data_IF_722981954718
#
_entry.id   IF_722981954718
#
_cell.length_a   1.000
_cell.length_b   1.000
_cell.length_c   1.000
_cell.angle_alpha   90.00
_cell.angle_beta   90.00
_cell.angle_gamma   90.00
#
_symmetry.space_group_name_H-M   'P 1'
#
loop_
_entity.id
_entity.type
_entity.pdbx_description
1 polymer ?
#
# COMPACT_ATOMS: atom_id res chain seq x y z
N UNK A 1 -29.11 -43.24 76.93
CA UNK A 1 -29.13 -43.51 75.46
C UNK A 1 -29.57 -42.77 74.83
N UNK A 2 -28.40 -41.68 74.03
CA UNK A 2 -28.97 -40.49 73.08
C UNK A 2 -27.89 -40.76 71.76
N UNK A 3 -28.69 -41.27 71.10
CA UNK A 3 -27.74 -41.51 69.09
C UNK A 3 -27.39 -39.67 68.98
N UNK A 4 -26.43 -39.54 68.65
CA UNK A 4 -26.08 -38.21 68.08
C UNK A 4 -25.79 -38.58 66.57
N UNK A 5 -26.49 -37.98 65.85
CA UNK A 5 -25.82 -38.32 64.21
C UNK A 5 -25.40 -37.35 63.84
N UNK A 6 -24.28 -37.99 63.29
CA UNK A 6 -23.06 -37.01 62.10
C UNK A 6 -23.57 -36.30 61.17
N UNK A 7 -24.10 -35.10 60.69
CA UNK A 7 -24.35 -34.54 59.42
C UNK A 7 -22.73 -34.42 58.53
N UNK A 8 -22.49 -35.08 57.90
CA UNK A 8 -21.29 -34.60 56.91
C UNK A 8 -21.59 -33.51 55.97
N UNK A 9 -20.99 -32.16 55.86
CA UNK A 9 -21.43 -31.31 55.15
C UNK A 9 -20.33 -31.32 53.96
N UNK A 10 -20.99 -31.49 52.65
CA UNK A 10 -19.99 -31.65 51.28
C UNK A 10 -20.13 -30.41 50.73
N UNK A 11 -18.75 -29.94 50.68
CA UNK A 11 -18.50 -28.70 50.38
C UNK A 11 -18.20 -29.21 48.52
N UNK A 12 -19.07 -28.55 48.11
CA UNK A 12 -18.60 -28.71 46.32
C UNK A 12 -17.91 -27.24 46.36
N UNK A 13 -16.27 -27.40 45.79
CA UNK A 13 -15.15 -26.43 45.02
C UNK A 13 -15.79 -26.03 43.68
N UNK A 14 -16.72 -25.49 43.20
CA UNK A 14 -16.91 -25.16 41.73
C UNK A 14 -15.44 -24.12 41.51
N UNK A 15 -14.62 -25.22 40.49
CA UNK A 15 -13.80 -24.44 39.91
C UNK A 15 -14.02 -23.63 39.03
N UNK A 16 -14.04 -22.06 38.90
CA UNK A 16 -14.30 -21.67 37.31
C UNK A 16 -12.88 -21.67 36.56
N UNK A 17 -13.36 -22.45 35.67
CA UNK A 17 -11.98 -22.43 34.11
C UNK A 17 -12.67 -20.83 33.60
N UNK A 18 -11.60 -19.96 33.85
CA UNK A 18 -11.49 -18.82 32.62
C UNK A 18 -10.98 -19.14 31.25
N UNK A 19 -11.90 -19.71 30.31
CA UNK A 19 -11.11 -19.87 28.84
C UNK A 19 -10.47 -18.19 28.29
N UNK A 20 -8.93 -18.20 28.68
CA UNK A 20 -8.61 -17.06 27.65
C UNK A 20 -9.03 -17.60 26.36
N UNK A 21 -10.36 -16.79 25.64
CA UNK A 21 -10.04 -16.81 24.12
C UNK A 21 -9.19 -15.68 23.42
N UNK A 22 -8.20 -16.43 23.45
CA UNK A 22 -6.84 -15.55 22.20
C UNK A 22 -7.71 -14.88 20.70
N UNK A 23 -7.62 -14.08 20.93
CA UNK A 23 -8.13 -13.73 19.44
C UNK A 23 -7.17 -14.21 18.54
N UNK A 24 -6.91 -15.47 17.80
CA UNK A 24 -5.91 -15.69 16.52
C UNK A 24 -6.64 -15.30 15.57
N UNK A 25 -5.90 -14.16 15.26
CA UNK A 25 -6.31 -13.48 13.80
C UNK A 25 -6.17 -14.83 12.64
N UNK A 26 -7.39 -14.76 12.46
CA UNK A 26 -7.46 -16.13 10.97
C UNK A 26 -6.23 -15.32 9.54
N UNK A 27 -6.17 -16.45 9.04
CA UNK A 27 -5.16 -16.10 8.30
C UNK A 27 -5.94 -15.87 6.79
N UNK A 28 -5.72 -14.55 6.12
CA UNK A 28 -6.71 -14.13 5.29
C UNK A 28 -7.07 -15.15 4.16
N UNK A 29 -8.25 -16.26 4.07
CA UNK A 29 -8.27 -17.23 2.80
C UNK A 29 -8.16 -16.00 1.63
N UNK A 30 -7.60 -15.10 1.70
CA UNK A 30 -7.73 -14.81 0.43
C UNK A 30 -6.27 -14.81 -0.49
N UNK A 31 -5.34 -14.79 0.27
CA UNK A 31 -4.02 -14.68 0.26
C UNK A 31 -3.23 -13.12 -0.29
N UNK A 32 -4.02 -12.46 0.13
CA UNK A 32 -3.68 -10.81 0.39
C UNK A 32 -3.14 -10.45 1.06
N UNK A 33 -2.12 -9.93 1.75
CA UNK A 33 -1.30 -9.29 2.70
C UNK A 33 -1.93 -7.58 2.53
N UNK A 34 -2.11 -7.34 4.12
CA UNK A 34 -2.43 -5.56 4.34
C UNK A 34 -1.21 -5.39 4.19
N UNK A 35 -0.93 -3.94 3.48
CA UNK A 35 0.28 -3.41 3.84
C UNK A 35 -0.45 -1.88 4.77
N UNK A 36 -1.20 -1.17 3.91
CA UNK A 36 -2.12 -0.68 4.86
C UNK A 36 -3.32 -0.80 4.33
N UNK A 37 -4.30 -0.57 5.89
CA UNK A 37 -5.57 -1.22 6.06
C UNK A 37 -6.39 0.57 6.99
N UNK A 38 -6.88 1.16 5.87
CA UNK A 38 -7.50 2.44 7.15
C UNK A 38 -5.96 3.74 7.25
N UNK A 39 -6.14 3.78 8.91
CA UNK A 39 -5.30 4.26 9.20
C UNK A 39 -4.15 3.82 9.88
N UNK A 40 -4.12 2.51 9.31
CA UNK A 40 -3.21 1.65 9.98
C UNK A 40 -1.92 1.25 8.81
N UNK A 41 -0.54 0.59 9.62
CA UNK A 41 -0.01 0.01 8.13
C UNK A 41 1.47 0.92 8.31
N UNK A 42 1.52 2.18 8.88
CA UNK A 42 2.87 3.05 8.50
C UNK A 42 4.28 1.46 9.21
N UNK A 43 4.14 0.92 10.04
CA UNK A 43 4.85 -0.01 10.58
C UNK A 43 5.28 -0.92 9.49
N UNK A 44 5.04 -1.44 8.07
CA UNK A 44 4.81 -2.32 7.36
C UNK A 44 6.51 -1.31 6.53
N UNK A 45 6.39 -0.06 6.36
CA UNK A 45 7.55 0.84 5.83
C UNK A 45 8.61 1.22 6.04
N UNK A 46 9.39 1.70 6.07
CA UNK A 46 10.34 2.59 6.03
C UNK A 46 10.11 4.33 5.60
N UNK A 47 10.18 5.10 5.88
CA UNK A 47 9.80 6.35 5.28
C UNK A 47 11.78 7.21 5.18
N UNK A 48 11.31 7.79 3.90
CA UNK A 48 12.82 8.49 3.65
C UNK A 48 12.32 9.81 3.10
N UNK A 49 12.97 10.67 3.06
CA UNK A 49 12.39 12.25 2.60
C UNK A 49 11.81 12.57 4.18
N UNK A 50 11.21 14.29 4.02
CA UNK A 50 10.76 14.68 5.04
C UNK A 50 9.19 14.90 4.84
N UNK A 51 7.99 14.39 4.28
CA UNK A 51 7.45 14.52 4.09
C UNK A 51 6.17 13.99 5.03
N UNK A 52 5.04 14.41 5.50
CA UNK A 52 4.43 14.59 7.15
C UNK A 52 3.47 13.36 6.73
N UNK A 53 4.26 12.13 6.70
CA UNK A 53 3.44 11.05 6.28
C UNK A 53 2.52 11.14 7.97
N UNK A 54 1.11 10.72 7.89
CA UNK A 54 0.32 10.65 9.10
C UNK A 54 -1.08 9.50 8.99
N UNK A 55 -1.32 8.88 9.54
CA UNK A 55 -2.72 8.07 10.10
C UNK A 55 -3.48 9.42 10.27
N UNK A 56 -4.31 9.39 9.19
CA UNK A 56 -5.45 10.72 9.12
C UNK A 56 -6.79 10.24 8.46
N UNK A 57 -8.11 10.39 8.99
CA UNK A 57 -9.48 10.42 8.40
C UNK A 57 -10.07 9.24 7.72
N UNK A 58 -8.89 7.89 8.53
CA UNK A 58 -8.97 6.09 7.73
C UNK A 58 -8.33 5.83 6.74
N UNK A 59 -7.10 7.23 6.60
CA UNK A 59 -5.95 6.56 5.37
C UNK A 59 -4.78 7.06 6.01
N UNK A 60 -3.59 6.52 4.82
CA UNK A 60 -2.19 6.94 5.36
C UNK A 60 -1.94 8.41 4.51
N UNK A 61 -2.12 9.11 5.09
CA UNK A 61 -1.70 10.68 4.48
C UNK A 61 -0.53 11.59 4.67
N UNK A 62 -0.27 12.12 3.18
CA UNK A 62 0.93 13.04 3.34
C UNK A 62 0.49 14.22 2.17
N UNK A 63 0.42 15.38 2.52
CA UNK A 63 0.27 16.74 1.86
C UNK A 63 1.49 17.96 2.20
N UNK A 64 2.29 17.87 2.49
CA UNK A 64 3.41 18.51 2.87
C UNK A 64 5.20 17.84 2.51
N UNK A 65 5.87 18.21 1.67
CA UNK A 65 7.06 18.24 2.21
C UNK A 65 7.70 19.05 1.14
N UNK A 66 9.65 18.88 1.59
CA UNK A 66 10.70 19.69 0.73
C UNK A 66 11.32 19.32 -0.31
N UNK A 67 11.25 18.00 -0.29
CA UNK A 67 11.77 16.32 -1.14
C UNK A 67 11.13 15.79 -1.48
N UNK A 68 11.11 15.62 -2.79
CA UNK A 68 10.64 13.46 -2.70
C UNK A 68 10.93 12.64 -1.83
N UNK A 69 9.72 12.06 -1.33
CA UNK A 69 9.57 11.39 0.15
C UNK A 69 8.55 9.93 -0.14
N UNK A 70 9.17 9.57 0.35
CA UNK A 70 8.67 7.56 0.19
C UNK A 70 8.60 7.12 1.42
N UNK A 71 7.69 6.33 1.52
CA UNK A 71 7.65 5.01 2.33
C UNK A 71 7.59 3.69 1.60
N UNK A 72 8.68 2.59 2.18
CA UNK A 72 9.34 1.60 1.21
C UNK A 72 8.97 0.95 2.28
N UNK A 73 8.50 -0.05 1.62
CA UNK A 73 8.22 -1.25 2.30
C UNK A 73 9.54 -2.13 2.97
N UNK A 74 9.25 -2.49 3.93
CA UNK A 74 10.51 -3.44 4.59
C UNK A 74 10.29 -5.18 4.02
N UNK A 75 9.67 -5.19 3.37
CA UNK A 75 9.56 -6.84 2.81
C UNK A 75 10.07 -6.32 1.02
N UNK A 76 10.57 -7.30 0.08
CA UNK A 76 10.75 -7.43 -1.18
C UNK A 76 9.78 -8.40 -1.67
N UNK A 77 9.81 -8.26 -2.77
CA UNK A 77 8.59 -8.91 -3.82
C UNK A 77 9.51 -9.28 -5.21
N UNK A 78 9.05 -10.49 -5.76
CA UNK A 78 9.39 -11.09 -7.15
C UNK A 78 8.13 -10.78 -7.99
N UNK A 79 7.67 -11.69 -7.71
CA UNK A 79 6.28 -12.48 -8.73
C UNK A 79 4.87 -11.65 -7.24
N UNK A 80 4.44 -10.74 -7.77
CA UNK A 80 3.07 -10.20 -7.19
C UNK A 80 1.96 -9.37 -7.75
N UNK A 81 0.75 -9.53 -7.41
CA UNK A 81 0.13 -8.33 -7.43
C UNK A 81 -0.02 -7.58 -5.95
N UNK A 82 -0.75 -6.01 -6.35
CA UNK A 82 -1.14 -5.15 -5.53
C UNK A 82 -2.41 -4.37 -6.54
N UNK A 83 -3.00 -4.21 -4.83
CA UNK A 83 -4.35 -3.24 -5.02
C UNK A 83 -4.19 -1.98 -3.94
N UNK A 84 -4.21 -0.89 -4.29
CA UNK A 84 -3.92 0.02 -3.65
C UNK A 84 -5.93 0.85 -4.30
N UNK A 85 -6.06 1.51 -3.18
CA UNK A 85 -7.23 2.49 -3.14
C UNK A 85 -6.77 3.64 -2.47
N UNK A 86 -6.90 5.08 -2.96
CA UNK A 86 -5.80 6.00 -3.24
C UNK A 86 -6.61 7.04 -3.63
N UNK A 87 -6.45 8.48 -2.52
CA UNK A 87 -7.06 9.79 -3.08
C UNK A 87 -5.91 10.65 -3.43
N UNK A 88 -6.21 11.45 -4.52
CA UNK A 88 -5.22 12.36 -5.06
C UNK A 88 -5.68 13.96 -5.31
N UNK A 89 -4.84 14.94 -4.99
CA UNK A 89 -5.71 16.38 -4.87
C UNK A 89 -5.03 16.36 -6.93
N UNK A 90 -5.77 17.48 -7.60
CA UNK A 90 -5.53 17.50 -8.68
C UNK A 90 -4.20 18.18 -9.02
N UNK A 91 -3.16 18.30 -7.97
CA UNK A 91 -1.73 18.75 -8.02
C UNK A 91 -1.08 17.99 -7.46
N UNK A 92 -1.51 16.62 -7.41
CA UNK A 92 -0.86 15.28 -6.66
C UNK A 92 0.29 14.87 -8.11
N UNK A 93 1.65 14.68 -7.53
CA UNK A 93 2.62 13.97 -8.09
C UNK A 93 2.62 12.76 -7.47
N UNK A 94 3.02 11.43 -7.68
CA UNK A 94 2.89 10.65 -6.50
C UNK A 94 2.80 9.13 -7.53
N UNK A 95 2.97 8.10 -6.71
CA UNK A 95 3.13 6.69 -7.86
C UNK A 95 3.62 5.89 -6.53
N UNK A 96 3.14 4.48 -7.45
CA UNK A 96 3.83 3.24 -7.00
C UNK A 96 5.11 3.17 -7.76
N UNK A 97 5.79 2.60 -6.81
CA UNK A 97 7.33 2.29 -7.25
C UNK A 97 7.69 0.45 -7.24
N UNK A 98 7.98 0.00 -7.93
CA UNK A 98 7.97 -1.72 -7.45
C UNK A 98 9.29 -1.85 -7.96
N UNK A 99 9.82 -2.89 -7.37
CA UNK A 99 10.93 -3.67 -7.45
C UNK A 99 12.34 -2.73 -7.08
N UNK A 100 12.50 -2.26 -6.20
CA UNK A 100 13.40 -1.32 -6.08
C UNK A 100 14.85 -1.74 -6.12
N UNK A 101 15.83 -1.48 -6.70
CA UNK A 101 17.21 -1.78 -6.61
C UNK A 101 17.87 -1.01 -5.73
N UNK A 102 17.67 0.30 -5.62
CA UNK A 102 18.33 0.99 -4.13
C UNK A 102 17.26 1.75 -3.45
N UNK A 103 17.24 1.29 -2.26
CA UNK A 103 16.51 1.83 -1.23
C UNK A 103 16.70 3.60 -0.88
N UNK A 104 17.86 3.79 -1.11
CA UNK A 104 18.54 5.44 -0.84
C UNK A 104 18.04 6.04 -1.58
N UNK A 105 17.82 5.67 -3.09
CA UNK A 105 17.86 7.01 -3.84
C UNK A 105 16.27 6.02 -4.58
N UNK A 106 15.23 6.72 -4.49
CA UNK A 106 14.63 5.89 -5.09
C UNK A 106 13.62 6.81 -7.06
N UNK A 107 13.88 6.05 -7.67
CA UNK A 107 13.83 6.86 -9.11
C UNK A 107 12.57 6.02 -10.25
N UNK A 108 12.64 6.15 -11.11
CA UNK A 108 12.41 5.49 -12.57
C UNK A 108 13.21 4.57 -13.02
N UNK A 109 14.44 5.34 -12.90
CA UNK A 109 15.67 4.79 -13.18
C UNK A 109 16.38 3.62 -12.33
N UNK A 110 15.98 3.24 -11.13
CA UNK A 110 16.49 2.24 -10.17
C UNK A 110 15.04 0.94 -9.92
N UNK A 111 13.63 1.11 -10.80
CA UNK A 111 12.55 0.92 -10.19
C UNK A 111 11.45 0.63 -11.27
N UNK A 112 10.41 0.36 -11.18
CA UNK A 112 9.40 1.02 -12.09
C UNK A 112 8.18 1.68 -11.44
N UNK A 113 8.04 2.53 -11.80
CA UNK A 113 7.28 3.43 -11.28
C UNK A 113 5.93 3.86 -12.02
N UNK A 114 4.88 3.20 -11.24
CA UNK A 114 3.63 3.55 -11.38
C UNK A 114 2.90 5.08 -11.01
N UNK A 115 2.31 5.43 -12.72
CA UNK A 115 2.53 6.76 -12.03
C UNK A 115 1.52 7.50 -11.64
N UNK A 116 1.12 8.57 -11.03
CA UNK A 116 -0.04 9.14 -10.25
C UNK A 116 0.23 10.47 -10.37
N UNK A 117 0.06 11.17 -11.45
CA UNK A 117 0.70 12.64 -12.24
C UNK A 117 -0.26 13.00 -13.03
N UNK A 118 -1.42 13.85 -12.81
CA UNK A 118 -2.65 14.27 -13.67
C UNK A 118 -1.63 15.24 -14.36
N UNK A 119 -0.50 16.37 -14.25
CA UNK A 119 -0.19 16.96 -14.61
C UNK A 119 1.34 16.89 -15.24
N UNK A 120 1.40 15.63 -15.37
CA UNK A 120 3.06 15.60 -15.92
C UNK A 120 3.26 15.96 -17.15
N UNK A 121 4.41 16.88 -17.42
CA UNK A 121 4.94 17.62 -18.69
C UNK A 121 4.55 16.39 -19.73
N UNK A 122 5.12 15.42 -19.79
CA UNK A 122 4.78 14.62 -20.75
C UNK A 122 3.95 13.38 -21.00
N UNK A 123 2.37 13.83 -21.29
CA UNK A 123 0.93 13.10 -20.70
C UNK A 123 0.96 11.88 -20.92
N UNK A 124 1.93 10.98 -21.87
CA UNK A 124 1.75 9.50 -22.34
C UNK A 124 2.74 9.11 -21.22
N UNK A 125 3.24 9.52 -20.00
CA UNK A 125 3.66 9.15 -18.98
C UNK A 125 3.16 9.81 -17.61
N UNK A 126 1.91 10.14 -17.71
CA UNK A 126 1.46 10.40 -16.73
C UNK A 126 0.11 9.25 -15.84
N UNK A 127 -0.59 9.68 -14.98
CA UNK A 127 -1.35 8.85 -14.46
C UNK A 127 -2.19 7.53 -15.09
N UNK A 128 -1.33 5.91 -14.15
CA UNK A 128 -1.52 5.09 -14.88
C UNK A 128 -0.63 4.74 -15.86
N UNK A 129 0.40 5.17 -16.21
CA UNK A 129 1.41 4.26 -17.42
C UNK A 129 2.92 4.10 -16.01
N UNK A 130 3.54 3.02 -17.03
CA UNK A 130 4.87 3.10 -16.12
C UNK A 130 6.23 4.41 -16.79
N UNK A 131 6.55 5.15 -15.85
CA UNK A 131 7.59 5.77 -16.32
C UNK A 131 8.94 5.76 -17.01
N UNK A 132 8.78 6.08 -18.18
CA UNK A 132 9.96 5.63 -19.41
C UNK A 132 10.00 4.35 -19.97
N UNK A 133 8.98 3.21 -19.07
CA UNK A 133 8.89 1.87 -19.78
C UNK A 133 7.65 1.80 -20.40
N UNK A 134 6.49 2.75 -20.02
CA UNK A 134 5.19 2.12 -20.87
C UNK A 134 4.45 2.56 -20.90
N UNK A 135 3.86 4.13 -22.24
CA UNK A 135 2.82 4.85 -22.04
C UNK A 135 1.29 4.65 -21.62
N UNK A 136 0.72 5.33 -21.67
CA UNK A 136 -0.91 5.54 -21.65
C UNK A 136 -1.34 5.96 -22.48
N UNK A 137 -2.29 5.32 -22.57
CA UNK A 137 -3.48 5.89 -23.77
C UNK A 137 -3.97 7.43 -23.83
N UNK A 138 -3.73 7.82 -25.02
CA UNK A 138 -4.74 9.05 -24.56
C UNK A 138 -6.58 9.27 -24.93
N UNK A 139 -6.67 9.90 -24.73
CA UNK A 139 -6.68 10.39 -23.37
C UNK A 139 -6.46 10.20 -22.18
N UNK A 140 -5.04 10.77 -21.85
CA UNK A 140 -5.24 10.02 -20.16
C UNK A 140 -6.15 10.19 -19.00
N UNK A 141 -6.02 9.22 -18.35
CA UNK A 141 -7.10 8.98 -17.00
C UNK A 141 -6.56 10.19 -15.98
N UNK A 142 -7.40 10.47 -15.27
CA UNK A 142 -7.23 11.24 -14.20
C UNK A 142 -7.93 10.69 -12.93
N UNK A 143 -6.24 11.30 -12.04
CA UNK A 143 -6.85 10.49 -10.81
C UNK A 143 -7.89 11.79 -9.71
N UNK A 144 -7.64 13.16 -9.86
CA UNK A 144 -7.44 14.51 -9.26
C UNK A 144 -8.75 14.82 -8.34
N UNK A 145 -9.33 14.57 -7.13
CA UNK A 145 -10.29 14.75 -6.59
C UNK A 145 -10.90 13.54 -6.20
N UNK A 146 -10.88 12.62 -6.29
CA UNK A 146 -11.67 11.62 -5.96
C UNK A 146 -10.44 10.34 -5.76
N UNK A 147 -11.38 9.27 -4.99
CA UNK A 147 -10.52 8.07 -5.26
C UNK A 147 -10.73 7.17 -6.18
N UNK A 148 -9.74 6.53 -6.19
CA UNK A 148 -9.40 6.04 -7.56
C UNK A 148 -8.51 4.50 -6.75
N UNK A 149 -8.71 3.14 -7.52
CA UNK A 149 -7.99 2.07 -7.69
C UNK A 149 -6.83 1.91 -8.30
N UNK A 150 -5.88 1.39 -8.23
CA UNK A 150 -5.28 -0.06 -9.28
C UNK A 150 -4.98 -1.24 -8.49
N UNK A 151 -5.16 -1.94 -9.44
CA UNK A 151 -4.69 -3.38 -9.72
C UNK A 151 -3.39 -3.37 -10.30
N UNK A 152 -1.95 -3.56 -10.03
CA UNK A 152 -0.84 -3.96 -10.42
C UNK A 152 -0.15 -5.45 -10.63
N UNK A 153 -0.54 -6.00 -11.51
CA UNK A 153 0.36 -7.44 -11.62
C UNK A 153 2.07 -7.36 -11.80
N UNK A 154 2.98 -7.86 -11.40
CA UNK A 154 4.17 -8.02 -12.16
C UNK A 154 4.51 -9.82 -11.52
N UNK A 155 4.64 -10.40 -13.08
CA UNK A 155 5.09 -11.68 -13.01
C UNK A 155 6.18 -11.64 -14.02
N UNK A 156 7.25 -12.35 -13.54
CA UNK A 156 8.48 -12.11 -14.60
C UNK A 156 8.76 -10.95 -15.15
N UNK A 157 8.93 -11.18 -16.61
CA UNK A 157 9.20 -9.58 -17.10
C UNK A 157 7.71 -8.70 -17.32
N UNK A 158 6.66 -9.35 -17.07
CA UNK A 158 5.44 -8.97 -17.60
C UNK A 158 4.79 -8.09 -16.01
N UNK A 159 4.32 -6.81 -16.86
CA UNK A 159 3.91 -5.85 -15.56
C UNK A 159 2.39 -5.51 -16.70
N UNK A 160 1.51 -5.41 -15.80
CA UNK A 160 0.09 -4.82 -16.06
C UNK A 160 -0.55 -3.73 -15.29
N UNK A 161 -1.26 -2.96 -15.88
CA UNK A 161 -1.44 -1.91 -14.68
C UNK A 161 -3.20 -1.97 -14.95
N UNK A 162 -3.88 -1.70 -14.38
CA UNK A 162 -5.20 -1.53 -13.98
C UNK A 162 -5.49 -0.34 -12.88
N UNK A 163 -6.50 0.61 -14.07
CA UNK A 163 -6.23 1.98 -13.27
C UNK A 163 -8.15 1.97 -13.31
N UNK A 164 -8.82 2.56 -12.29
CA UNK A 164 -9.93 1.98 -11.92
C UNK A 164 -10.91 1.01 -13.14
N UNK A 165 -10.27 -0.38 -12.92
CA UNK A 165 -10.73 -1.17 -13.61
C UNK A 165 -10.53 -1.59 -15.21
N UNK A 166 -9.83 -0.54 -15.83
CA UNK A 166 -9.49 -0.40 -16.79
C UNK A 166 -7.85 -0.77 -16.91
N UNK A 167 -7.21 -1.44 -17.80
CA UNK A 167 -6.39 -1.64 -18.18
C UNK A 167 -5.45 -0.58 -18.85
N UNK A 168 -4.51 0.12 -18.40
CA UNK A 168 -3.69 1.40 -18.95
C UNK A 168 -2.31 0.91 -19.57
N UNK A 169 -1.40 -0.05 -18.92
CA UNK A 169 -0.48 -0.90 -19.35
C UNK A 169 -0.09 -2.30 -19.23
N UNK A 170 -0.13 -3.39 -20.16
CA UNK A 170 0.53 -4.12 -20.52
C UNK A 170 1.69 -4.48 -20.91
N UNK A 171 2.84 -4.57 -19.95
CA UNK A 171 4.48 -4.32 -20.94
C UNK A 171 5.12 -5.79 -20.63
N UNK A 172 6.13 -6.17 -21.63
CA UNK A 172 7.47 -6.90 -20.75
C UNK A 172 8.54 -6.26 -20.69
N UNK A 173 9.33 -6.12 -20.01
CA UNK A 173 10.44 -5.37 -18.83
C UNK A 173 11.15 -5.91 -18.32
N UNK A 174 12.38 -6.46 -18.02
CA UNK A 174 13.25 -7.31 -17.42
C UNK A 174 14.01 -6.70 -16.53
N UNK A 175 14.61 -5.20 -16.37
CA UNK A 175 14.95 -4.70 -15.76
C UNK A 175 15.88 -4.86 -14.26
N UNK A 176 14.25 -5.04 -13.75
CA UNK A 176 14.54 -5.55 -12.66
C UNK A 176 13.57 -6.52 -12.26
N UNK A 177 13.97 -7.49 -11.42
CA UNK A 177 13.63 -9.08 -11.32
C UNK A 177 12.71 -8.92 -9.75
N UNK A 178 13.29 -8.51 -8.71
CA UNK A 178 12.96 -8.13 -7.28
C UNK A 178 12.91 -7.05 -6.82
N UNK A 179 12.14 -6.78 -5.46
CA UNK A 179 12.95 -5.58 -4.47
C UNK A 179 11.81 -5.30 -3.55
N UNK A 180 11.76 -3.99 -2.88
CA UNK A 180 10.52 -3.15 -2.53
C UNK A 180 9.65 -2.61 -3.30
N UNK A 181 8.47 -2.49 -2.27
CA UNK A 181 7.88 -1.57 -3.32
C UNK A 181 7.81 0.02 -2.35
N UNK A 182 7.35 1.52 -3.44
CA UNK A 182 7.31 2.39 -2.17
C UNK A 182 5.84 3.63 -3.22
N UNK A 183 5.54 4.16 -1.87
CA UNK A 183 4.73 4.26 -1.85
C UNK A 183 4.73 6.40 -2.18
N UNK A 184 4.76 6.86 -2.99
CA UNK A 184 5.48 8.23 -3.22
C UNK A 184 4.50 9.56 -2.66
N UNK A 185 5.09 10.92 -2.23
CA UNK A 185 4.86 11.91 -2.04
C UNK A 185 6.01 12.84 -2.91
N UNK A 186 5.40 13.39 -4.18
CA UNK A 186 6.70 13.81 -5.09
C UNK A 186 6.26 15.36 -5.37
N UNK A 187 7.06 16.53 -5.48
CA UNK A 187 6.78 17.65 -5.95
C UNK A 187 6.16 17.72 -6.83
N UNK A 188 4.94 18.78 -7.42
CA UNK A 188 4.04 19.25 -8.09
C UNK A 188 4.50 19.61 -9.56
N UNK A 189 4.03 19.82 -10.55
CA UNK A 189 4.62 20.34 -11.77
C UNK A 189 5.76 21.57 -11.68
N UNK A 190 6.67 22.15 -12.29
CA UNK A 190 7.52 23.26 -12.34
C UNK A 190 7.85 23.40 -10.99
N UNK A 191 8.01 22.44 -10.32
CA UNK A 191 8.23 22.33 -8.45
C UNK A 191 7.37 23.23 -7.91
N UNK A 192 6.63 22.93 -8.15
CA UNK A 192 5.38 23.68 -7.21
C UNK A 192 5.37 22.48 -6.12
N UNK A 193 4.74 22.71 -5.25
CA UNK A 193 4.27 21.79 -4.10
C UNK A 193 3.79 21.06 -4.51
N UNK A 194 3.64 19.96 -4.17
CA UNK A 194 2.75 18.14 -4.58
C UNK A 194 1.08 18.62 -3.61
N UNK A 195 0.29 17.73 -4.43
CA UNK A 195 -0.90 18.06 -3.55
C UNK A 195 -0.98 16.53 -2.88
N UNK A 196 -2.44 16.37 -2.19
CA UNK A 196 -2.34 15.72 -0.78
C UNK A 196 -2.35 14.19 -1.89
N UNK A 197 -2.40 12.76 -0.91
CA UNK A 197 -1.77 11.88 -1.55
C UNK A 197 -2.56 11.16 -0.15
N UNK A 198 -3.73 10.32 -0.22
CA UNK A 198 -4.19 9.66 0.91
C UNK A 198 -4.28 7.69 0.15
N UNK A 199 -3.55 7.17 1.20
CA UNK A 199 -3.35 5.39 1.08
C UNK A 199 -4.68 5.10 2.22
N UNK A 200 -5.66 4.94 1.62
CA UNK A 200 -6.73 3.72 2.44
C UNK A 200 -6.76 2.53 2.45
N UNK A 201 -5.91 1.79 1.47
CA UNK A 201 -5.56 0.80 1.27
C UNK A 201 -4.83 -0.03 0.29
N UNK A 202 -3.82 -0.55 0.91
CA UNK A 202 -2.79 -1.02 0.08
C UNK A 202 -2.38 -2.62 0.50
N UNK A 203 -2.66 -3.32 -0.91
CA UNK A 203 -2.68 -5.26 -0.09
C UNK A 203 -1.51 -5.63 -1.07
N UNK A 204 -0.87 -6.56 -0.88
CA UNK A 204 -0.07 -7.26 -1.80
C UNK A 204 -0.56 -9.01 -1.40
N UNK A 205 0.03 -9.45 -2.85
CA UNK A 205 0.20 -11.07 -2.43
C UNK A 205 1.02 -11.39 -3.93
N UNK A 206 2.05 -12.40 -3.14
CA UNK A 206 2.51 -13.63 -3.93
C UNK A 206 1.62 -13.95 -5.10
N UNK A 207 2.64 -14.06 -6.09
CA UNK A 207 2.11 -15.17 -7.54
C UNK A 207 2.77 -16.42 -7.31
#
# INVERSE_FOLDING_TARGET
MKLMSLRSALLLVVAASLALFGCTSMPNSSGWTALVDGAKGMENFTAIGDANWRAEEGAIVADKAKVASYLISKESYKDFQIRAEFWADHTTNSGIFLRLSNTKEVSAANSYEVNIFDQRPDPLYGTGAIVDVARVAQPMPKAGGKWNTFLITARGSRMIVEFNGVQTVDVEHSKFASGPIALQFGNGAKDAPGGAIKWRKVEIRAL
#
